data_IF_834040590883
#
_entry.id   IF_834040590883
#
_cell.length_a   1.000
_cell.length_b   1.000
_cell.length_c   1.000
_cell.angle_alpha   90.00
_cell.angle_beta   90.00
_cell.angle_gamma   90.00
#
_symmetry.space_group_name_H-M   'P 1'
#
loop_
_entity.id
_entity.type
_entity.pdbx_description
1 polymer ?
#
# COMPACT_ATOMS: atom_id res chain seq x y z
N UNK A 1 -55.67 60.08 35.08
CA UNK A 1 -55.16 59.89 33.43
C UNK A 1 -53.98 58.82 33.64
N UNK A 2 -54.26 57.85 32.59
CA UNK A 2 -53.54 56.74 32.23
C UNK A 2 -52.55 57.09 31.79
N UNK A 3 -51.05 56.52 32.03
CA UNK A 3 -50.31 56.86 31.21
C UNK A 3 -49.51 55.53 30.89
N UNK A 4 -49.31 55.12 29.94
CA UNK A 4 -49.00 53.97 28.80
C UNK A 4 -47.84 53.17 29.73
N UNK A 5 -48.55 51.49 29.86
CA UNK A 5 -47.55 50.57 29.51
C UNK A 5 -47.44 49.97 28.73
N UNK A 6 -46.50 50.63 27.27
CA UNK A 6 -46.15 50.41 26.10
C UNK A 6 -44.61 50.47 25.91
N UNK A 7 -43.69 50.13 26.85
CA UNK A 7 -41.71 50.54 26.28
C UNK A 7 -41.58 49.19 27.24
N UNK A 8 -41.37 48.19 27.36
CA UNK A 8 -40.82 47.46 28.05
C UNK A 8 -40.80 45.45 27.09
N UNK A 9 -40.91 45.49 25.61
CA UNK A 9 -40.99 44.78 24.92
C UNK A 9 -40.22 44.86 23.93
N UNK A 10 -39.10 45.32 23.76
CA UNK A 10 -37.58 44.75 22.41
C UNK A 10 -36.41 45.31 23.25
N UNK A 11 -36.23 44.36 23.69
CA UNK A 11 -34.58 44.09 24.05
C UNK A 11 -34.28 42.15 24.37
N UNK A 12 -34.69 41.61 23.58
CA UNK A 12 -34.64 40.06 23.73
C UNK A 12 -34.38 39.80 22.29
N UNK A 13 -33.58 39.94 21.37
CA UNK A 13 -32.78 39.44 20.58
C UNK A 13 -31.73 39.35 19.56
N UNK A 14 -30.48 39.03 20.57
CA UNK A 14 -29.53 39.22 19.44
C UNK A 14 -28.21 38.53 20.42
N UNK A 15 -28.37 36.73 19.79
CA UNK A 15 -27.95 36.16 20.27
C UNK A 15 -26.97 35.69 18.64
N UNK A 16 -25.43 35.92 18.97
CA UNK A 16 -25.28 35.16 17.60
C UNK A 16 -25.08 33.94 17.66
N UNK A 17 -25.62 33.09 16.91
CA UNK A 17 -25.82 31.85 15.98
C UNK A 17 -24.88 31.43 16.36
N UNK A 18 -23.75 31.24 17.56
CA UNK A 18 -22.50 29.97 17.40
C UNK A 18 -22.69 28.77 16.59
N UNK A 19 -23.25 28.69 15.26
CA UNK A 19 -22.66 27.68 14.77
C UNK A 19 -21.71 26.63 15.44
N UNK A 20 -21.71 25.93 16.19
CA UNK A 20 -21.29 24.77 16.12
C UNK A 20 -20.99 24.14 15.32
N UNK A 21 -19.82 23.83 14.74
CA UNK A 21 -19.36 23.34 14.01
C UNK A 21 -19.06 21.78 14.29
N UNK A 22 -19.44 21.20 14.59
CA UNK A 22 -19.51 20.03 14.69
C UNK A 22 -19.03 19.03 14.03
N UNK A 23 -17.41 19.11 13.62
CA UNK A 23 -16.52 18.33 12.93
C UNK A 23 -17.16 16.52 13.41
N UNK A 24 -18.05 16.36 12.70
CA UNK A 24 -18.60 14.49 13.00
C UNK A 24 -17.17 14.24 12.15
N UNK A 25 -16.58 13.21 12.79
CA UNK A 25 -15.41 12.38 12.64
C UNK A 25 -16.08 11.70 10.90
N UNK A 26 -15.26 11.81 9.92
CA UNK A 26 -15.58 11.36 8.58
C UNK A 26 -15.50 9.80 9.02
N UNK A 27 -16.48 9.22 8.52
CA UNK A 27 -16.85 8.05 8.48
C UNK A 27 -16.23 7.17 7.01
N UNK A 28 -14.93 7.16 7.59
CA UNK A 28 -13.91 6.61 6.65
C UNK A 28 -14.61 5.35 5.94
N UNK A 29 -14.61 5.06 4.72
CA UNK A 29 -15.00 3.62 4.65
C UNK A 29 -14.36 2.46 4.74
N UNK A 30 -14.55 1.36 4.65
CA UNK A 30 -13.19 0.49 5.08
C UNK A 30 -11.68 0.31 3.69
N UNK A 31 -12.40 0.47 3.04
CA UNK A 31 -11.24 0.90 1.99
C UNK A 31 -10.94 2.07 1.68
N UNK A 32 -11.06 2.97 2.23
CA UNK A 32 -10.53 4.66 2.45
C UNK A 32 -9.54 4.20 4.08
N UNK A 33 -9.64 3.23 4.18
CA UNK A 33 -8.72 3.54 5.73
C UNK A 33 -7.49 2.70 4.79
N UNK A 34 -8.11 1.20 4.48
CA UNK A 34 -6.91 0.63 3.72
C UNK A 34 -6.29 1.28 3.19
N UNK A 35 -6.63 2.20 2.30
CA UNK A 35 -6.08 3.15 1.42
C UNK A 35 -4.78 3.91 1.86
N UNK A 36 -5.33 4.41 2.74
CA UNK A 36 -4.50 5.57 3.33
C UNK A 36 -3.44 4.59 4.07
N UNK A 37 -3.37 3.57 4.72
CA UNK A 37 -2.57 2.72 5.70
C UNK A 37 -1.43 2.02 4.92
N UNK A 38 -2.15 1.68 3.78
CA UNK A 38 -0.85 1.08 2.59
C UNK A 38 -0.16 2.19 2.20
N UNK A 39 -0.91 3.41 1.76
CA UNK A 39 0.03 4.52 1.05
C UNK A 39 1.14 5.17 1.76
N UNK A 40 0.67 4.99 3.13
CA UNK A 40 1.68 5.86 4.30
C UNK A 40 2.82 4.74 4.42
N UNK A 41 2.41 3.56 4.45
CA UNK A 41 3.85 2.56 4.46
C UNK A 41 4.47 2.31 3.27
N UNK A 42 3.88 2.41 1.94
CA UNK A 42 4.81 3.01 0.87
C UNK A 42 5.90 3.80 1.19
N UNK A 43 4.68 5.21 1.27
CA UNK A 43 5.71 6.14 1.28
C UNK A 43 6.88 6.30 2.22
N UNK A 44 6.72 5.57 3.57
CA UNK A 44 7.86 5.33 4.25
C UNK A 44 9.02 4.05 4.06
N UNK A 45 8.61 3.15 3.08
CA UNK A 45 9.25 2.76 2.57
C UNK A 45 10.29 2.57 1.06
N UNK A 46 9.72 4.16 0.38
CA UNK A 46 10.23 4.53 -0.50
C UNK A 46 9.45 3.69 -2.11
N UNK A 47 8.20 3.41 -1.63
CA UNK A 47 7.65 2.87 -2.85
C UNK A 47 6.48 3.64 -3.45
N UNK A 48 6.52 4.15 -4.61
CA UNK A 48 5.03 4.97 -5.16
C UNK A 48 4.00 4.21 -4.65
N UNK A 49 3.00 5.37 -3.76
CA UNK A 49 1.97 4.45 -3.06
C UNK A 49 0.33 4.29 -3.69
N UNK A 50 0.55 4.92 -4.78
CA UNK A 50 -0.56 4.67 -5.91
C UNK A 50 -0.15 2.83 -6.33
N UNK A 51 1.33 2.60 -6.58
CA UNK A 51 1.49 1.44 -7.61
C UNK A 51 1.14 0.76 -6.05
N UNK A 52 1.71 0.76 -4.56
CA UNK A 52 0.95 -0.35 -3.63
C UNK A 52 -0.15 -0.80 -3.62
N UNK A 53 -0.95 0.71 -3.17
CA UNK A 53 -2.59 0.38 -3.37
C UNK A 53 -3.01 -0.13 -4.73
N UNK A 54 -2.23 -0.06 -5.78
CA UNK A 54 -3.28 -0.92 -7.13
C UNK A 54 -2.80 -2.36 -6.86
N UNK A 55 -1.38 -3.00 -6.33
CA UNK A 55 -0.96 -3.77 -6.13
C UNK A 55 -2.05 -5.14 -5.05
N UNK A 56 -2.16 -4.37 -3.94
CA UNK A 56 -2.56 -4.94 -2.94
C UNK A 56 -4.54 -4.84 -3.41
N UNK A 57 -5.32 -3.87 -4.14
CA UNK A 57 -6.11 -3.89 -4.96
C UNK A 57 -6.27 -5.31 -5.59
N UNK A 58 -4.99 -5.72 -6.79
CA UNK A 58 -5.08 -6.12 -7.57
C UNK A 58 -4.98 -7.94 -6.77
N UNK A 59 -4.53 -8.06 -5.86
CA UNK A 59 -4.48 -9.21 -4.92
C UNK A 59 -5.57 -9.66 -4.51
N UNK A 60 -6.12 -8.92 -3.41
CA UNK A 60 -7.62 -8.68 -2.93
C UNK A 60 -8.07 -8.12 -2.60
N UNK A 61 -8.48 -7.19 -3.35
CA UNK A 61 -9.99 -6.32 -3.49
C UNK A 61 -9.51 -5.13 -1.97
N UNK A 62 -8.35 -5.33 -1.38
CA UNK A 62 -8.39 -4.55 -0.14
C UNK A 62 -8.74 -5.57 1.05
N UNK A 63 -9.02 -6.87 0.84
CA UNK A 63 -9.13 -7.75 2.12
C UNK A 63 -8.33 -8.47 2.78
N UNK A 64 -8.15 -7.86 4.03
CA UNK A 64 -7.02 -8.75 5.47
C UNK A 64 -7.35 -10.16 5.11
N UNK A 65 -8.58 -10.34 5.10
CA UNK A 65 -8.61 -11.96 5.61
C UNK A 65 -8.79 -12.87 4.15
N UNK A 66 -8.12 -12.31 2.91
CA UNK A 66 -7.85 -13.11 1.44
C UNK A 66 -7.23 -14.27 1.94
N UNK A 67 -7.24 -15.50 1.38
CA UNK A 67 -6.74 -16.68 1.18
C UNK A 67 -6.95 -17.29 0.31
N UNK A 68 -5.86 -17.04 -0.55
CA UNK A 68 -5.88 -18.05 -1.93
C UNK A 68 -5.69 -19.77 -1.92
N UNK A 69 -6.89 -20.34 -1.68
CA UNK A 69 -6.91 -21.70 -1.01
C UNK A 69 -6.41 -22.64 -2.10
N UNK A 70 -5.91 -22.07 -3.46
CA UNK A 70 -5.14 -23.23 -4.64
C UNK A 70 -3.53 -22.89 -4.34
N UNK A 71 -3.03 -21.75 -4.13
CA UNK A 71 -1.99 -21.06 -4.24
C UNK A 71 -1.16 -21.08 -2.96
N UNK A 72 -2.31 -21.00 -1.49
CA UNK A 72 -1.81 -21.13 -0.24
C UNK A 72 -1.28 -18.78 0.18
N UNK A 73 -1.46 -18.13 -0.48
CA UNK A 73 -1.13 -16.62 -1.05
C UNK A 73 -2.17 -16.11 0.46
N UNK A 74 -1.83 -15.32 1.39
CA UNK A 74 -2.24 -14.95 2.59
C UNK A 74 -2.92 -13.54 2.77
N UNK A 75 -3.47 -12.87 3.18
CA UNK A 75 -3.89 -11.13 3.36
C UNK A 75 -3.68 -10.69 2.49
N UNK A 76 -4.08 -9.05 2.95
CA UNK A 76 -4.09 -7.93 1.74
C UNK A 76 -3.26 -8.05 0.97
N UNK A 77 -1.79 -8.38 0.65
CA UNK A 77 -0.89 -8.53 -0.23
C UNK A 77 -0.37 -9.38 -0.92
N UNK A 78 -1.60 -10.90 -0.26
CA UNK A 78 -1.38 -12.14 -1.16
C UNK A 78 0.14 -12.98 -0.95
N UNK A 79 0.86 -12.47 0.03
CA UNK A 79 2.11 -12.87 0.28
C UNK A 79 2.16 -14.80 0.20
N UNK A 80 3.14 -14.88 -0.48
CA UNK A 80 3.26 -17.07 -0.46
C UNK A 80 3.47 -17.21 1.02
N UNK A 81 3.33 -18.20 1.63
CA UNK A 81 4.19 -18.87 2.88
C UNK A 81 5.76 -18.69 2.93
N UNK A 82 6.41 -19.28 1.55
CA UNK A 82 7.74 -19.23 1.64
C UNK A 82 8.12 -17.52 1.02
N UNK A 83 7.35 -16.70 1.44
CA UNK A 83 7.87 -15.24 0.64
C UNK A 83 7.61 -14.69 2.39
N UNK A 84 7.10 -14.83 2.76
CA UNK A 84 6.86 -14.44 4.43
C UNK A 84 7.76 -15.01 5.35
N UNK A 85 8.04 -15.87 5.17
CA UNK A 85 9.17 -16.83 5.89
C UNK A 85 10.53 -16.17 5.42
N UNK A 86 11.08 -15.91 4.39
CA UNK A 86 11.62 -15.20 3.63
C UNK A 86 12.27 -13.76 3.96
N UNK A 87 10.65 -13.23 4.57
CA UNK A 87 11.05 -11.82 5.21
C UNK A 87 10.82 -11.18 6.53
N UNK A 88 10.69 -12.64 7.22
CA UNK A 88 10.60 -12.91 8.67
C UNK A 88 8.78 -12.03 9.21
N UNK A 89 8.34 -12.03 8.20
CA UNK A 89 6.57 -11.67 8.75
C UNK A 89 5.61 -12.64 8.73
N UNK A 90 4.77 -12.21 9.59
CA UNK A 90 3.66 -13.33 9.86
C UNK A 90 2.65 -12.75 9.01
N UNK A 91 2.56 -13.87 7.96
CA UNK A 91 0.97 -13.20 6.55
C UNK A 91 -0.33 -13.28 7.29
N UNK A 92 -0.68 -13.37 8.32
CA UNK A 92 -1.71 -13.51 9.11
C UNK A 92 -1.88 -12.37 10.06
N UNK A 93 -0.97 -11.37 10.21
CA UNK A 93 -1.15 -10.32 10.77
C UNK A 93 -1.14 -9.17 9.76
N UNK A 94 -1.98 -8.31 9.35
CA UNK A 94 -2.70 -7.43 8.23
C UNK A 94 -1.67 -6.55 8.19
N UNK A 95 -1.41 -5.66 9.71
CA UNK A 95 0.24 -4.77 9.34
C UNK A 95 1.54 -5.35 8.73
N UNK A 96 1.91 -6.40 9.05
CA UNK A 96 2.91 -7.13 8.76
C UNK A 96 2.45 -7.71 7.47
N UNK A 97 1.84 -7.81 7.36
CA UNK A 97 0.99 -8.54 5.71
C UNK A 97 1.30 -7.60 4.62
N UNK A 98 0.76 -6.10 5.09
CA UNK A 98 1.17 -4.92 4.19
C UNK A 98 2.63 -4.66 4.22
N UNK A 99 3.14 -4.69 5.11
CA UNK A 99 4.60 -4.14 5.07
C UNK A 99 5.68 -5.39 4.37
N UNK A 100 5.40 -6.38 4.34
CA UNK A 100 5.88 -7.64 3.90
C UNK A 100 5.78 -7.69 2.43
N UNK A 101 4.60 -7.16 1.45
CA UNK A 101 3.96 -7.10 0.43
C UNK A 101 4.96 -5.59 -0.17
N UNK A 102 5.18 -4.68 0.29
CA UNK A 102 5.53 -3.50 0.01
C UNK A 102 7.21 -3.49 0.07
N UNK A 103 7.35 -4.48 1.15
CA UNK A 103 8.88 -4.88 1.15
C UNK A 103 9.38 -5.73 -0.25
N UNK A 104 8.85 -6.45 -0.34
CA UNK A 104 8.83 -7.91 -1.47
C UNK A 104 8.55 -6.52 -2.57
N UNK A 105 7.88 -5.62 -2.94
CA UNK A 105 7.93 -4.54 -4.15
C UNK A 105 8.43 -3.91 -4.20
N UNK A 106 9.45 -3.50 -3.45
CA UNK A 106 10.51 -2.67 -2.69
C UNK A 106 11.68 -3.51 -3.78
N UNK A 107 12.19 -4.58 -3.34
CA UNK A 107 12.97 -5.58 -3.61
C UNK A 107 12.96 -5.72 -5.22
N UNK A 108 11.72 -5.88 -5.55
CA UNK A 108 11.44 -5.95 -7.18
C UNK A 108 11.83 -5.31 -8.05
N UNK A 109 11.48 -3.81 -7.83
CA UNK A 109 11.41 -2.54 -8.34
C UNK A 109 13.35 -2.04 -8.23
N UNK A 110 14.03 -2.47 -7.62
CA UNK A 110 15.27 -2.35 -6.73
C UNK A 110 16.12 -3.43 -8.14
N UNK A 111 15.73 -4.56 -8.23
CA UNK A 111 16.34 -5.68 -8.81
C UNK A 111 15.84 -5.23 -10.54
N UNK A 112 14.89 -4.82 -10.53
CA UNK A 112 14.37 -5.07 -12.01
C UNK A 112 14.66 -3.42 -12.59
N UNK A 113 14.38 -2.07 -11.75
CA UNK A 113 14.68 -1.15 -12.57
C UNK A 113 13.33 -0.64 -13.34
N UNK A 114 12.17 -1.53 -13.12
CA UNK A 114 11.78 -1.26 -13.83
C UNK A 114 10.23 -1.73 -13.56
N UNK A 115 8.82 -0.66 -13.30
CA UNK A 115 7.94 -1.35 -13.18
C UNK A 115 6.73 -2.70 -13.43
N UNK A 116 7.25 -2.60 -14.33
CA UNK A 116 6.48 -3.68 -14.99
C UNK A 116 7.39 -5.11 -15.07
N UNK A 117 8.59 -4.90 -14.76
CA UNK A 117 8.86 -6.52 -14.64
C UNK A 117 8.62 -6.58 -13.13
N UNK A 118 9.16 -5.44 -12.01
CA UNK A 118 8.95 -5.37 -10.85
C UNK A 118 7.72 -6.47 -10.41
N UNK A 119 6.52 -5.56 -11.24
CA UNK A 119 5.27 -6.34 -10.99
C UNK A 119 4.41 -7.67 -12.07
N UNK A 120 5.57 -7.98 -12.77
CA UNK A 120 5.65 -9.69 -13.30
C UNK A 120 6.25 -10.51 -12.07
N UNK A 121 7.39 -9.70 -11.31
CA UNK A 121 8.22 -10.66 -10.59
C UNK A 121 7.61 -10.68 -9.15
N UNK A 122 6.91 -9.62 -9.16
CA UNK A 122 6.20 -10.12 -7.93
C UNK A 122 4.71 -11.18 -8.02
N UNK A 123 4.21 -10.69 -9.32
CA UNK A 123 3.06 -12.06 -9.45
C UNK A 123 3.32 -13.49 -10.02
N UNK A 124 4.33 -13.70 -10.51
CA UNK A 124 5.12 -14.89 -12.13
C UNK A 124 6.32 -15.54 -10.82
N UNK A 125 6.82 -14.20 -10.35
CA UNK A 125 8.25 -14.65 -9.78
C UNK A 125 9.23 -14.24 -10.26
N UNK A 126 10.63 -13.62 -10.13
CA UNK A 126 11.75 -13.20 -10.31
C UNK A 126 12.44 -14.11 -11.56
N UNK A 127 12.51 -15.18 -11.25
CA UNK A 127 13.07 -15.84 -12.28
C UNK A 127 12.68 -16.15 -13.45
N UNK A 128 11.27 -15.95 -13.46
CA UNK A 128 10.49 -16.62 -15.01
C UNK A 128 10.82 -15.19 -15.48
N UNK A 129 10.85 -13.49 -15.06
CA UNK A 129 11.02 -12.66 -15.82
C UNK A 129 12.38 -12.19 -16.59
N UNK A 130 13.52 -12.68 -15.55
CA UNK A 130 15.11 -13.07 -15.93
C UNK A 130 14.81 -13.92 -16.98
N UNK A 131 14.41 -15.29 -17.32
CA UNK A 131 14.25 -16.25 -18.17
C UNK A 131 13.48 -15.49 -19.48
N UNK A 132 12.39 -15.08 -19.19
CA UNK A 132 11.83 -14.28 -20.40
C UNK A 132 12.40 -12.79 -20.98
N UNK A 133 12.54 -12.31 -19.95
CA UNK A 133 14.20 -11.11 -21.00
C UNK A 133 15.23 -11.61 -21.54
N UNK A 134 15.84 -13.11 -20.86
CA UNK A 134 16.81 -13.25 -21.48
C UNK A 134 16.50 -13.98 -23.02
N UNK A 135 15.30 -14.34 -22.93
CA UNK A 135 15.27 -15.32 -24.56
C UNK A 135 14.67 -14.12 -25.28
N UNK A 136 13.72 -13.35 -24.99
CA UNK A 136 12.78 -12.25 -25.73
C UNK A 136 12.79 -10.97 -25.62
N UNK A 137 14.03 -10.54 -24.91
CA UNK A 137 14.49 -9.19 -24.90
C UNK A 137 12.97 -8.39 -24.20
N UNK A 138 13.28 -7.25 -24.84
CA UNK A 138 12.16 -6.27 -25.20
C UNK A 138 10.41 -6.75 -25.08
N UNK A 139 10.39 -7.65 -26.09
CA UNK A 139 8.84 -8.37 -26.04
C UNK A 139 8.68 -9.32 -24.85
N UNK A 140 9.50 -9.04 -23.63
CA UNK A 140 9.19 -10.20 -22.77
C UNK A 140 7.61 -10.78 -22.32
N UNK A 141 7.31 -9.70 -21.85
CA UNK A 141 6.16 -9.51 -21.74
C UNK A 141 4.91 -10.25 -22.25
N UNK A 142 4.88 -9.81 -23.77
CA UNK A 142 3.96 -10.71 -24.64
C UNK A 142 3.79 -12.29 -24.73
N UNK A 143 5.24 -12.91 -24.02
CA UNK A 143 5.23 -14.14 -23.76
C UNK A 143 5.10 -14.62 -22.30
N UNK A 144 4.61 -13.63 -21.09
CA UNK A 144 4.30 -14.12 -20.08
C UNK A 144 3.13 -14.56 -20.12
N UNK A 145 2.45 -15.22 -19.03
CA UNK A 145 1.08 -15.84 -18.65
C UNK A 145 0.41 -14.93 -18.98
N UNK A 146 -0.73 -14.90 -19.83
CA UNK A 146 -1.87 -14.09 -19.50
C UNK A 146 -2.17 -13.59 -18.57
N UNK A 147 -2.53 -13.93 -17.54
CA UNK A 147 -2.88 -13.34 -16.28
C UNK A 147 -1.50 -12.34 -15.87
N UNK A 148 -0.25 -12.64 -15.72
CA UNK A 148 0.63 -11.82 -15.47
C UNK A 148 0.62 -10.78 -17.03
N UNK A 149 0.36 -10.62 -17.84
CA UNK A 149 0.38 -9.49 -18.41
C UNK A 149 -0.71 -8.66 -18.41
N UNK A 150 -2.26 -9.25 -17.80
CA UNK A 150 -3.44 -8.63 -17.34
C UNK A 150 -2.48 -7.84 -15.87
N UNK A 151 -2.55 -8.55 -14.75
CA UNK A 151 -1.65 -8.40 -14.05
C UNK A 151 -1.13 -6.72 -13.68
N UNK A 152 0.30 -6.87 -14.62
CA UNK A 152 0.99 -5.74 -15.01
C UNK A 152 0.07 -4.52 -15.83
N UNK A 153 -0.34 -5.01 -16.65
CA UNK A 153 -1.80 -3.31 -17.73
C UNK A 153 -2.19 -3.09 -16.54
N UNK A 154 -3.24 -4.03 -16.11
CA UNK A 154 -3.98 -3.29 -15.12
C UNK A 154 -3.53 -2.53 -13.79
N UNK A 155 -2.35 -3.05 -12.78
CA UNK A 155 -1.45 -2.32 -11.92
C UNK A 155 -1.31 -0.68 -12.58
N UNK A 156 -0.38 -0.98 -13.69
CA UNK A 156 0.24 0.67 -14.54
C UNK A 156 -0.73 1.16 -14.35
N UNK A 157 -2.30 1.03 -15.55
CA UNK A 157 -2.98 2.10 -15.66
C UNK A 157 -3.82 2.59 -14.07
N UNK A 158 -3.75 1.67 -13.17
CA UNK A 158 -4.56 2.36 -11.72
C UNK A 158 -3.75 3.00 -11.54
N UNK A 159 -1.81 2.87 -11.54
CA UNK A 159 -1.12 3.67 -10.43
C UNK A 159 -1.28 4.93 -11.56
N UNK A 160 -1.62 4.97 -12.42
CA UNK A 160 -1.16 5.91 -13.74
C UNK A 160 0.53 6.37 -14.09
N UNK A 161 0.89 4.95 -14.10
CA UNK A 161 1.77 4.80 -14.94
C UNK A 161 1.46 4.34 -16.34
N UNK A 162 2.51 4.90 -16.93
CA UNK A 162 2.66 5.49 -18.17
C UNK A 162 3.77 4.28 -18.82
N UNK A 163 3.39 2.92 -19.21
CA UNK A 163 4.57 2.11 -19.80
C UNK A 163 5.68 2.79 -20.94
N UNK A 164 5.99 3.96 -20.97
CA UNK A 164 6.64 5.01 -21.53
C UNK A 164 7.44 5.62 -20.67
N UNK A 165 7.58 5.38 -19.62
CA UNK A 165 8.51 6.51 -18.60
C UNK A 165 9.48 5.56 -18.22
N UNK A 166 10.63 5.29 -19.49
CA UNK A 166 11.89 5.49 -19.19
C UNK A 166 12.51 6.22 -18.20
N UNK A 167 13.13 5.54 -17.37
CA UNK A 167 13.90 6.38 -16.09
C UNK A 167 15.18 6.77 -16.56
N UNK A 168 15.24 8.12 -15.87
CA UNK A 168 16.13 8.21 -15.75
C UNK A 168 16.77 8.75 -14.75
N UNK A 169 17.34 7.73 -14.26
CA UNK A 169 17.66 7.50 -12.60
C UNK A 169 19.06 7.21 -13.22
N UNK A 170 20.14 7.40 -12.64
CA UNK A 170 21.59 7.85 -12.94
C UNK A 170 21.93 6.61 -12.61
N UNK A 171 22.56 5.54 -13.83
CA UNK A 171 23.06 4.51 -13.75
C UNK A 171 24.32 3.98 -12.72
N UNK A 172 23.96 2.95 -11.58
CA UNK A 172 24.97 2.67 -10.76
C UNK A 172 26.30 1.90 -11.86
N UNK A 173 27.41 2.82 -11.40
CA UNK A 173 28.84 2.45 -12.57
C UNK A 173 29.23 0.91 -11.42
N UNK A 174 29.06 0.31 -12.85
CA UNK A 174 29.44 -1.39 -13.14
C UNK A 174 30.92 -1.31 -12.20
N UNK A 175 30.65 -1.68 -10.87
CA UNK A 175 32.00 -2.06 -10.46
C UNK A 175 31.75 -3.91 -10.35
N UNK A 176 32.48 -4.84 -11.34
CA UNK A 176 32.76 -6.10 -11.44
C UNK A 176 33.09 -6.56 -9.56
N UNK A 177 32.56 -7.26 -9.36
CA UNK A 177 32.71 -8.45 -7.79
C UNK A 177 31.18 -9.50 -7.97
N UNK A 178 31.85 -10.75 -8.51
CA UNK A 178 31.56 -11.87 -8.63
C UNK A 178 31.51 -12.49 -7.30
N UNK A 179 30.39 -12.21 -6.42
CA UNK A 179 30.69 -12.99 -4.69
C UNK A 179 29.02 -13.60 -4.36
N UNK A 180 29.30 -14.85 -4.25
CA UNK A 180 28.01 -15.90 -3.54
C UNK A 180 26.62 -14.80 -2.93
N UNK A 181 26.02 -15.96 -3.21
CA UNK A 181 24.60 -15.54 -2.57
C UNK A 181 24.56 -15.89 -1.02
N UNK A 182 24.65 -14.27 -0.30
CA UNK A 182 23.91 -14.44 0.85
C UNK A 182 22.98 -13.76 1.18
N UNK A 183 21.31 -14.10 1.60
CA UNK A 183 20.96 -13.25 2.33
C UNK A 183 21.42 -12.06 3.00
N UNK A 184 20.74 -10.84 3.25
CA UNK A 184 21.18 -10.20 4.21
C UNK A 184 19.80 -10.58 5.10
N UNK A 185 20.15 -10.77 6.70
CA UNK A 185 19.46 -10.76 7.72
C UNK A 185 18.38 -9.67 7.44
N UNK A 186 17.47 -9.26 7.79
CA UNK A 186 16.42 -7.94 7.71
C UNK A 186 17.23 -6.91 8.80
N UNK A 187 17.80 -5.97 8.16
CA UNK A 187 18.38 -4.54 8.80
C UNK A 187 17.35 -4.29 9.68
N UNK A 188 17.46 -3.96 11.01
CA UNK A 188 16.52 -3.50 11.83
C UNK A 188 16.12 -2.28 11.17
N UNK A 189 14.93 -1.84 10.91
CA UNK A 189 13.99 -0.20 10.66
C UNK A 189 14.44 0.67 11.33
N UNK A 190 15.13 1.19 10.63
CA UNK A 190 15.57 2.69 11.40
C UNK A 190 14.53 3.11 12.58
N UNK A 191 15.03 3.86 14.04
CA UNK A 191 14.17 4.11 14.88
C UNK A 191 12.73 5.14 15.04
N UNK A 192 12.85 5.91 13.31
CA UNK A 192 12.10 6.60 12.89
C UNK A 192 11.09 5.93 12.23
N UNK A 193 11.08 4.84 11.76
CA UNK A 193 10.29 3.81 10.82
C UNK A 193 9.53 3.39 11.49
N UNK A 194 10.21 2.37 13.04
CA UNK A 194 9.69 1.94 13.73
C UNK A 194 8.59 2.47 14.63
N UNK A 195 8.80 3.60 15.04
CA UNK A 195 7.66 4.28 16.05
C UNK A 195 6.76 4.84 14.98
N UNK A 196 6.75 5.04 13.88
CA UNK A 196 5.73 5.76 12.97
C UNK A 196 4.70 4.57 12.57
N UNK A 197 5.18 3.02 12.49
CA UNK A 197 4.86 1.95 12.13
C UNK A 197 3.98 1.84 13.55
N UNK A 198 4.34 2.00 14.56
CA UNK A 198 3.93 2.06 16.13
C UNK A 198 2.25 2.94 16.08
N UNK A 199 2.70 3.69 15.69
CA UNK A 199 1.80 5.16 15.64
C UNK A 199 0.22 4.54 14.59
N UNK A 200 0.93 4.05 13.64
CA UNK A 200 -0.28 3.17 12.46
C UNK A 200 -0.77 2.06 13.04
N UNK A 201 0.00 0.62 13.97
CA UNK A 201 -0.54 -0.27 14.44
C UNK A 201 -1.86 0.49 15.60
N UNK A 202 -1.19 1.28 16.45
CA UNK A 202 -2.39 1.85 17.19
C UNK A 202 -3.17 2.46 16.93
N UNK A 203 -3.50 3.23 15.87
CA UNK A 203 -4.86 4.06 14.39
C UNK A 203 -5.54 2.60 14.20
N UNK A 204 -4.84 1.24 14.06
CA UNK A 204 -5.45 0.01 13.39
C UNK A 204 -5.91 -0.50 14.41
N UNK A 205 -5.79 -0.80 15.68
CA UNK A 205 -6.14 -1.30 16.74
C UNK A 205 -7.44 -0.59 17.45
N UNK A 206 -7.46 0.68 17.16
CA UNK A 206 -8.63 1.42 17.60
C UNK A 206 -9.57 1.36 16.58
N UNK A 207 -9.54 1.46 15.06
CA UNK A 207 -10.15 1.05 14.02
C UNK A 207 -10.93 -0.30 14.29
N UNK A 208 -10.55 -1.28 14.44
CA UNK A 208 -10.82 -2.67 15.02
C UNK A 208 -11.75 -2.26 15.73
N UNK A 209 -11.36 -2.22 17.21
CA UNK A 209 -12.11 -1.79 18.14
C UNK A 209 -13.50 -1.13 18.29
N UNK A 210 -13.59 -0.14 17.31
CA UNK A 210 -14.97 0.50 16.87
C UNK A 210 -15.91 -0.23 16.11
N UNK A 211 -15.17 -1.68 15.26
CA UNK A 211 -15.74 -2.33 14.58
C UNK A 211 -16.04 -3.86 15.26
N UNK A 212 -15.93 -3.96 16.41
CA UNK A 212 -16.29 -4.82 17.52
C UNK A 212 -17.88 -4.32 18.22
N UNK A 213 -17.50 -3.13 18.07
CA UNK A 213 -18.66 -2.46 19.27
C UNK A 213 -19.72 -2.18 18.63
N UNK A 214 -20.06 -1.95 17.24
CA UNK A 214 -21.31 -1.57 16.19
C UNK A 214 -21.76 -2.45 15.39
#
# INVERSE_FOLDING_TARGET
MPIDAMTLATQAAQQPNQQQTTTQPAHHSKSSFWHELISQIASVAGVNPKLAVSVAKQESGLNPQAVNSSSGAIGMMQLMPGTAVALGVNPHDVTQNIQGGIHYLRQQLANFGDEAKALAAYNWGPQHVVQAVQRWGTNWLSHAPAETQHYVSSIMANAGISASSGLTTPAPTASSASAAVASPAPSHLSPTVAAEVANLRSALDAYLLTEVLS
#
